data_IF_273375243948
#
_entry.id   IF_273375243948
#
_cell.length_a   1.000
_cell.length_b   1.000
_cell.length_c   1.000
_cell.angle_alpha   90.00
_cell.angle_beta   90.00
_cell.angle_gamma   90.00
#
_symmetry.space_group_name_H-M   'P 1'
#
loop_
_entity.id
_entity.type
_entity.pdbx_description
1 polymer ?
#
# COMPACT_ATOMS: atom_id res chain seq x y z
N UNK A 1 -4.44 3.41 18.35
CA UNK A 1 -3.56 4.08 17.09
C UNK A 1 -4.07 5.12 16.25
N UNK A 2 -3.57 6.30 16.15
CA UNK A 2 -3.88 7.39 14.43
C UNK A 2 -2.77 7.51 13.54
N UNK A 3 -3.53 7.34 12.20
CA UNK A 3 -2.08 7.24 11.28
C UNK A 3 -2.06 8.52 11.13
N UNK A 4 -1.01 9.22 10.79
CA UNK A 4 -0.78 10.61 10.11
C UNK A 4 -0.32 10.65 8.61
N UNK A 5 -1.53 10.71 8.00
CA UNK A 5 -1.39 10.88 6.61
C UNK A 5 -0.73 11.64 5.69
N UNK A 6 -0.18 12.82 6.88
CA UNK A 6 1.06 14.12 6.26
C UNK A 6 2.35 13.78 6.80
N UNK A 7 2.73 12.24 7.38
CA UNK A 7 3.91 11.56 8.03
C UNK A 7 4.93 11.89 6.00
N UNK A 8 5.73 12.60 6.17
CA UNK A 8 6.73 12.24 4.48
C UNK A 8 7.09 10.86 4.41
N UNK A 9 6.74 10.30 5.73
CA UNK A 9 7.51 8.45 6.08
C UNK A 9 6.52 8.22 4.83
N UNK A 10 5.11 8.12 4.26
CA UNK A 10 4.52 7.50 3.98
C UNK A 10 4.55 8.06 2.27
N UNK A 11 5.43 8.71 1.91
CA UNK A 11 5.80 8.89 0.68
C UNK A 11 4.53 9.43 -0.36
N UNK A 12 3.76 10.25 0.30
CA UNK A 12 2.51 10.81 -0.56
C UNK A 12 1.18 9.65 -0.83
N UNK A 13 1.51 8.41 -1.22
CA UNK A 13 0.65 7.37 -1.38
C UNK A 13 -0.86 7.84 -1.33
N UNK A 14 -1.04 7.91 0.06
CA UNK A 14 -1.89 8.83 0.59
C UNK A 14 -2.95 9.90 0.18
N UNK A 15 -2.39 10.50 -1.22
CA UNK A 15 -2.68 11.59 -1.74
C UNK A 15 -3.16 11.46 -2.87
N UNK A 16 -2.75 10.21 -3.89
CA UNK A 16 -2.57 10.03 -4.77
C UNK A 16 -4.36 9.60 -5.38
N UNK A 17 -4.37 8.89 -6.96
CA UNK A 17 -5.47 8.33 -7.08
C UNK A 17 -6.16 7.08 -6.13
N UNK A 18 -4.98 6.51 -6.15
CA UNK A 18 -4.95 4.98 -5.15
C UNK A 18 -4.81 5.31 -3.91
N UNK A 19 -4.86 6.64 -3.31
CA UNK A 19 -4.75 6.82 -1.77
C UNK A 19 -5.79 6.50 -1.08
N UNK A 20 -7.29 6.06 -1.63
CA UNK A 20 -7.94 5.28 -0.56
C UNK A 20 -7.75 3.95 -0.62
N UNK A 21 -7.33 3.07 -1.46
CA UNK A 21 -7.01 1.87 -1.23
C UNK A 21 -5.88 1.54 -0.40
N UNK A 22 -4.70 2.20 -0.70
CA UNK A 22 -3.25 2.66 0.51
C UNK A 22 -3.80 2.93 1.65
N UNK A 23 -4.93 3.96 2.07
CA UNK A 23 -5.22 4.15 3.65
C UNK A 23 -6.72 3.01 3.63
N UNK A 24 -6.39 2.18 2.99
CA UNK A 24 -7.75 0.50 3.50
C UNK A 24 -6.42 0.16 3.84
N UNK A 25 -5.67 -0.45 2.77
CA UNK A 25 -4.76 -1.36 3.64
C UNK A 25 -3.57 -0.97 4.50
N UNK A 26 -3.08 0.19 4.83
CA UNK A 26 -2.22 0.84 5.69
C UNK A 26 -2.91 0.57 6.86
N UNK A 27 -3.98 1.21 7.22
CA UNK A 27 -4.69 1.10 8.59
C UNK A 27 -4.88 -0.39 8.79
N UNK A 28 -5.36 -1.44 7.91
CA UNK A 28 -5.55 -3.01 7.74
C UNK A 28 -4.19 -2.85 8.96
N UNK A 29 -3.69 -3.06 8.07
CA UNK A 29 -1.93 -3.58 8.55
C UNK A 29 -1.85 -2.87 10.21
N UNK A 30 -2.19 -1.78 9.97
CA UNK A 30 -1.78 -1.08 11.38
C UNK A 30 -2.22 -1.09 12.55
N UNK A 31 -3.62 -1.88 12.05
CA UNK A 31 -4.47 -2.32 13.57
C UNK A 31 -4.83 -3.78 13.50
N UNK A 32 -4.16 -4.13 12.67
CA UNK A 32 -4.09 -6.07 12.62
C UNK A 32 -3.49 -6.43 14.16
N UNK A 33 -4.25 -7.08 14.37
CA UNK A 33 -3.52 -7.86 15.64
C UNK A 33 -3.12 -9.35 15.49
N UNK A 34 -3.33 -9.72 14.41
CA UNK A 34 -3.25 -11.19 13.74
C UNK A 34 -1.69 -11.12 13.86
N UNK A 35 -1.11 -12.98 13.88
CA UNK A 35 -0.01 -13.32 13.62
C UNK A 35 0.03 -14.08 12.62
N UNK A 36 1.18 -14.22 11.55
CA UNK A 36 1.73 -12.66 11.25
C UNK A 36 0.37 -11.56 11.08
N UNK A 37 1.14 -10.19 11.31
CA UNK A 37 -0.04 -9.17 11.17
C UNK A 37 0.11 -9.13 9.67
N UNK A 38 -0.98 -8.13 9.77
CA UNK A 38 -1.88 -8.06 8.09
C UNK A 38 -1.93 -9.19 7.56
N UNK A 39 -2.38 -10.51 7.90
CA UNK A 39 -2.78 -12.12 7.32
C UNK A 39 -3.86 -11.48 6.68
N UNK A 40 -4.63 -10.70 7.36
CA UNK A 40 -6.03 -10.30 6.96
C UNK A 40 -6.55 -9.13 5.89
N UNK A 41 -5.32 -8.73 5.66
CA UNK A 41 -5.20 -7.02 5.04
C UNK A 41 -4.65 -7.59 3.52
N UNK A 42 -4.03 -9.10 3.14
CA UNK A 42 -3.49 -8.74 2.12
C UNK A 42 -4.73 -8.69 0.87
N UNK A 43 -5.65 -8.98 0.96
CA UNK A 43 -6.94 -8.74 -0.33
C UNK A 43 -6.81 -7.09 -0.09
N UNK A 44 -6.54 -6.37 0.86
CA UNK A 44 -6.56 -5.01 0.50
C UNK A 44 -5.16 -4.40 -0.07
N UNK A 45 -4.24 -4.80 0.23
CA UNK A 45 -2.87 -4.52 -0.36
C UNK A 45 -3.06 -5.20 -1.99
N UNK A 46 -3.46 -6.61 -2.21
CA UNK A 46 -4.30 -6.60 -3.75
C UNK A 46 -4.90 -5.54 -4.93
N UNK A 47 -5.80 -5.21 -4.06
CA UNK A 47 -6.48 -4.11 -4.63
C UNK A 47 -5.59 -2.73 -4.53
N UNK A 48 -4.72 -2.91 -3.90
CA UNK A 48 -4.06 -1.47 -3.64
C UNK A 48 -2.98 -1.57 -5.35
N UNK A 49 -2.02 -2.40 -5.21
CA UNK A 49 -1.58 -2.77 -6.50
C UNK A 49 -2.21 -3.04 -7.77
N UNK A 50 -3.46 -3.65 -7.58
CA UNK A 50 -4.37 -3.57 -8.67
C UNK A 50 -4.73 -2.10 -9.10
N UNK A 51 -5.08 -1.05 -8.19
CA UNK A 51 -5.08 0.19 -8.68
C UNK A 51 -3.23 0.97 -9.27
N UNK A 52 -2.24 0.85 -8.35
CA UNK A 52 -1.09 0.93 -8.53
C UNK A 52 -1.11 0.64 -10.38
N UNK A 53 -1.44 -0.37 -10.94
CA UNK A 53 -1.17 -1.07 -12.58
C UNK A 53 -2.02 -0.20 -12.84
N UNK A 54 -3.23 0.59 -12.67
CA UNK A 54 -3.80 1.31 -13.37
C UNK A 54 -3.66 2.70 -13.69
N UNK A 55 -2.34 3.31 -12.98
CA UNK A 55 -1.54 4.34 -12.73
C UNK A 55 -0.14 4.43 -12.95
N UNK A 56 0.19 3.77 -13.95
CA UNK A 56 2.15 3.77 -13.73
C UNK A 56 2.32 4.37 -13.88
N UNK A 57 2.18 5.73 -14.42
CA UNK A 57 2.89 7.22 -14.56
C UNK A 57 3.32 7.62 -13.14
N UNK A 58 2.17 7.41 -12.13
CA UNK A 58 2.21 7.86 -10.81
C UNK A 58 3.26 6.58 -10.10
N UNK A 59 2.83 6.26 -10.42
CA UNK A 59 3.00 4.18 -9.19
C UNK A 59 4.02 3.65 -9.75
N UNK A 60 5.24 4.39 -10.84
CA UNK A 60 6.10 3.62 -11.49
C UNK A 60 7.12 2.64 -11.17
N UNK A 61 7.35 3.57 -9.23
CA UNK A 61 8.74 3.41 -8.60
C UNK A 61 8.06 2.29 -7.85
N UNK A 62 6.97 2.46 -7.23
CA UNK A 62 6.16 1.25 -6.38
C UNK A 62 5.82 0.33 -6.88
N UNK A 63 5.85 0.24 -8.47
CA UNK A 63 5.32 -0.83 -8.98
C UNK A 63 6.99 -2.04 -9.72
N UNK A 64 8.12 -0.94 -9.86
CA UNK A 64 9.49 -1.79 -9.86
C UNK A 64 9.81 -2.17 -8.97
N UNK A 65 9.49 -2.12 -7.62
CA UNK A 65 9.88 -2.61 -6.10
C UNK A 65 9.29 -4.44 -6.30
N UNK A 66 7.99 -4.31 -6.81
CA UNK A 66 7.29 -5.66 -6.79
C UNK A 66 8.14 -6.59 -7.96
N UNK A 67 8.38 -6.25 -9.32
CA UNK A 67 9.19 -7.00 -10.46
C UNK A 67 10.65 -7.09 -9.73
N UNK A 68 11.22 -6.71 -8.63
CA UNK A 68 12.60 -7.01 -7.87
C UNK A 68 12.47 -8.24 -7.04
N UNK A 69 11.19 -8.69 -6.36
CA UNK A 69 11.18 -9.50 -5.59
C UNK A 69 10.85 -11.25 -6.09
N UNK A 70 11.00 -11.12 -7.27
CA UNK A 70 11.24 -12.05 -8.80
C UNK A 70 12.36 -12.59 -8.88
N UNK A 71 13.37 -11.87 -8.36
CA UNK A 71 14.72 -12.12 -8.37
C UNK A 71 15.47 -12.07 -7.13
N UNK A 72 15.40 -13.38 -6.61
CA UNK A 72 16.50 -13.83 -5.96
C UNK A 72 15.98 -15.21 -5.03
#
# INVERSE_FOLDING_TARGET
>A
GEINWECPCLGGMAHGPCGEDFKAAFSCFVYSSQEPKGIECIDKFKNMQDCFRKYPEVYSEELRDEDAVERE
#
